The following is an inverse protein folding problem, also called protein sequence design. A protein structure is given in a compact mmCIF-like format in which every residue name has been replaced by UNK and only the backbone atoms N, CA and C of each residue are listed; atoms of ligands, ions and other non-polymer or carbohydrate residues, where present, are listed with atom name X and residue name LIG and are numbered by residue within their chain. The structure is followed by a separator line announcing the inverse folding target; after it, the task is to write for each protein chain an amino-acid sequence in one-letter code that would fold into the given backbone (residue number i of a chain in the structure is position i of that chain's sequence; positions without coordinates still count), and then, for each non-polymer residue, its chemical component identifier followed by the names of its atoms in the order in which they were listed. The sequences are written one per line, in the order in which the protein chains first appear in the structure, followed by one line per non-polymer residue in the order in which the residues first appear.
data_IF_257186287718
#
_entry.id   IF_257186287718
#
_cell.length_a   1.000
_cell.length_b   1.000
_cell.length_c   1.000
_cell.angle_alpha   90.00
_cell.angle_beta   90.00
_cell.angle_gamma   90.00
#
_symmetry.space_group_name_H-M   'P 1'
#
loop_
_entity.id
_entity.type
_entity.pdbx_description
1 polymer ?
#
# COMPACT_ATOMS: atom_id res chain seq x y z
N UNK A 1 20.02 30.97 -3.92
CA UNK A 1 19.66 30.98 -4.95
C UNK A 1 18.10 29.98 -4.74
N UNK A 2 17.32 30.59 -4.27
CA UNK A 2 15.57 29.85 -3.82
C UNK A 2 15.66 30.10 -5.28
N UNK A 3 15.33 28.80 -5.95
CA UNK A 3 14.33 28.52 -6.85
C UNK A 3 13.15 28.44 -6.36
N UNK A 4 12.30 29.40 -7.13
CA UNK A 4 10.88 29.83 -6.83
C UNK A 4 9.73 28.71 -6.96
N UNK A 5 9.44 27.99 -5.94
CA UNK A 5 9.14 27.00 -6.04
C UNK A 5 7.91 27.16 -6.47
N UNK A 6 6.75 26.01 -7.28
CA UNK A 6 5.79 26.63 -7.69
C UNK A 6 4.06 26.16 -6.91
N UNK A 7 3.35 27.23 -7.27
CA UNK A 7 2.72 26.95 -5.73
C UNK A 7 1.28 26.16 -6.70
N UNK A 8 0.83 24.80 -5.98
CA UNK A 8 -0.26 24.21 -6.26
C UNK A 8 -1.38 24.69 -5.28
N UNK A 9 -2.51 23.79 -6.06
CA UNK A 9 -3.79 24.16 -4.95
C UNK A 9 -4.13 23.31 -4.51
N UNK A 10 -3.66 22.27 -4.90
CA UNK A 10 -3.73 21.07 -4.00
C UNK A 10 -2.72 20.07 -4.28
N UNK A 11 -2.18 19.19 -3.52
CA UNK A 11 -1.01 17.98 -3.42
C UNK A 11 -1.12 16.88 -2.83
N UNK A 12 -1.67 15.97 -3.74
CA UNK A 12 -2.10 14.20 -3.23
C UNK A 12 -0.85 14.15 -3.24
N UNK A 13 -0.99 13.52 -1.73
CA UNK A 13 0.24 12.28 -1.55
C UNK A 13 -0.28 10.66 -1.62
N UNK A 14 -0.01 10.05 -2.47
CA UNK A 14 -0.16 8.36 -3.32
C UNK A 14 -1.43 8.33 -4.14
N UNK A 15 -1.00 7.49 -5.40
CA UNK A 15 -1.14 7.37 -6.35
C UNK A 15 -2.19 5.86 -6.42
N UNK A 16 -2.73 5.51 -4.98
CA UNK A 16 -3.40 4.64 -5.21
C UNK A 16 -4.94 5.09 -5.87
N UNK A 17 -5.74 4.28 -5.44
CA UNK A 17 -7.13 4.88 -6.68
C UNK A 17 -7.79 5.63 -6.09
N UNK A 18 -7.66 5.83 -4.45
CA UNK A 18 -8.03 7.09 -3.78
C UNK A 18 -7.63 8.85 -4.74
N UNK A 19 -6.37 8.37 -4.55
CA UNK A 19 -5.09 9.66 -5.47
C UNK A 19 -5.39 9.58 -6.51
N UNK A 20 -5.45 9.01 -7.42
CA UNK A 20 -5.53 8.86 -9.05
C UNK A 20 -7.42 9.42 -9.15
N UNK A 21 -7.78 8.94 -8.61
CA UNK A 21 -9.49 9.58 -8.68
C UNK A 21 -9.60 11.24 -8.24
N UNK A 22 -8.52 11.47 -6.96
CA UNK A 22 -8.57 12.81 -6.78
C UNK A 22 -7.79 13.48 -7.72
N UNK A 23 -7.09 13.14 -8.44
CA UNK A 23 -6.38 14.01 -9.70
C UNK A 23 -7.33 13.99 -10.75
N UNK A 24 -8.16 13.09 -10.94
CA UNK A 24 -9.17 12.97 -11.69
C UNK A 24 -10.15 14.39 -11.63
N UNK A 25 -10.46 13.98 -10.50
CA UNK A 25 -11.64 14.64 -9.83
C UNK A 25 -11.58 16.41 -9.72
N UNK A 26 -9.71 16.84 -9.10
CA UNK A 26 -9.30 18.03 -9.01
C UNK A 26 -9.61 19.06 -10.09
N UNK A 27 -9.07 18.07 -11.16
CA UNK A 27 -9.20 18.65 -12.64
C UNK A 27 -10.94 18.97 -12.79
N UNK A 28 -11.56 18.50 -12.70
CA UNK A 28 -13.16 18.92 -13.12
C UNK A 28 -13.68 20.03 -11.95
N UNK A 29 -12.77 20.55 -10.97
CA UNK A 29 -12.63 21.64 -9.73
C UNK A 29 -12.00 22.41 -10.23
N UNK A 30 -11.64 22.74 -11.26
CA UNK A 30 -10.21 23.82 -11.68
C UNK A 30 -8.91 23.99 -10.98
N UNK A 31 -8.68 23.02 -9.96
CA UNK A 31 -7.67 23.21 -9.35
C UNK A 31 -6.47 22.81 -10.02
N UNK A 32 -5.56 23.12 -9.60
CA UNK A 32 -3.83 23.50 -10.44
C UNK A 32 -3.31 22.35 -9.10
N UNK A 33 -3.02 21.18 -9.70
CA UNK A 33 -2.77 19.69 -8.94
C UNK A 33 -1.59 19.22 -8.95
N UNK A 34 -1.49 18.59 -8.15
CA UNK A 34 0.21 17.58 -7.54
C UNK A 34 -0.58 16.41 -7.29
N UNK A 35 -0.19 15.39 -8.30
CA UNK A 35 0.01 14.06 -7.47
C UNK A 35 1.72 13.56 -7.55
N UNK A 36 2.23 13.04 -6.00
CA UNK A 36 3.33 12.30 -5.76
C UNK A 36 3.05 11.08 -4.73
N UNK A 37 3.39 10.28 -5.56
CA UNK A 37 3.77 8.67 -5.47
C UNK A 37 5.47 8.49 -5.05
N UNK A 38 5.36 7.65 -4.15
CA UNK A 38 6.44 7.03 -3.51
C UNK A 38 7.24 6.09 -4.23
N UNK A 39 6.32 4.98 -4.95
CA UNK A 39 7.14 4.02 -6.24
C UNK A 39 6.94 5.23 -7.34
N UNK A 40 7.56 4.15 -8.66
CA UNK A 40 7.56 4.66 -9.83
C UNK A 40 6.47 4.20 -10.88
N UNK A 41 5.34 3.56 -10.29
CA UNK A 41 3.87 3.64 -10.95
C UNK A 41 2.82 4.13 -10.09
N UNK A 42 2.19 4.32 -10.80
CA UNK A 42 0.69 4.69 -9.97
C UNK A 42 -0.35 3.29 -9.94
N UNK A 43 -0.95 3.29 -8.48
CA UNK A 43 -1.81 1.46 -8.94
C UNK A 43 -1.82 1.21 -7.40
N UNK A 44 -0.84 2.10 -6.19
CA UNK A 44 -0.87 1.72 -5.13
C UNK A 44 -1.04 0.36 -4.52
N UNK A 45 -2.18 -0.50 -3.60
CA UNK A 45 -1.99 -1.08 -2.66
C UNK A 45 -2.16 -2.51 -3.95
N UNK A 46 -2.91 -2.20 -5.20
CA UNK A 46 -3.91 -2.73 -6.24
C UNK A 46 -1.99 -3.33 -6.83
N UNK A 47 -1.35 -3.00 -6.85
CA UNK A 47 0.14 -3.56 -7.40
C UNK A 47 0.47 -4.89 -7.21
N UNK A 48 0.17 -4.85 -5.91
CA UNK A 48 0.63 -6.57 -5.07
C UNK A 48 0.05 -7.58 -5.74
N UNK A 49 -1.37 -7.34 -6.36
CA UNK A 49 -2.11 -8.68 -6.88
C UNK A 49 -2.74 -8.22 -8.38
N UNK A 50 -1.67 -7.98 -9.22
CA UNK A 50 -2.33 -7.89 -11.00
C UNK A 50 -3.07 -8.49 -11.69
N UNK A 51 -3.16 -9.58 -11.26
CA UNK A 51 -3.58 -10.75 -11.88
C UNK A 51 -4.81 -11.16 -10.84
N UNK A 52 -5.10 -10.06 -10.03
CA UNK A 52 -6.37 -10.86 -9.39
C UNK A 52 -7.84 -9.98 -10.25
N UNK A 53 -8.95 -10.64 -10.18
CA UNK A 53 -10.02 -9.95 -10.87
C UNK A 53 -11.03 -9.51 -9.64
N UNK A 54 -11.44 -8.18 -9.88
CA UNK A 54 -11.86 -7.35 -9.27
C UNK A 54 -13.13 -6.81 -9.94
N UNK A 55 -14.45 -7.13 -8.85
CA UNK A 55 -15.46 -7.78 -9.31
C UNK A 55 -16.78 -6.28 -8.52
N UNK A 56 -15.91 -6.05 -7.63
CA UNK A 56 -16.84 -4.86 -6.81
C UNK A 56 -16.60 -3.66 -7.16
N UNK A 57 -16.27 -3.48 -8.31
CA UNK A 57 -16.27 -1.61 -8.76
C UNK A 57 -17.93 -1.39 -9.78
N UNK A 58 -18.63 -0.49 -9.10
CA UNK A 58 -19.74 -0.38 -9.77
C UNK A 58 -19.68 0.05 -11.41
N UNK A 59 -20.71 -0.30 -11.78
CA UNK A 59 -20.37 0.14 -13.39
C UNK A 59 -19.29 -0.27 -13.92
N UNK A 60 -18.22 -1.50 -13.88
CA UNK A 60 -17.52 -1.93 -14.08
C UNK A 60 -17.74 -3.28 -14.61
N UNK A 61 -17.43 -3.87 -15.82
CA UNK A 61 -17.51 -5.48 -15.72
C UNK A 61 -16.13 -5.90 -15.20
N UNK A 62 -16.39 -7.55 -14.55
CA UNK A 62 -15.17 -7.95 -14.01
C UNK A 62 -14.02 -8.09 -14.95
N UNK A 63 -13.02 -7.47 -13.89
CA UNK A 63 -12.02 -6.84 -15.03
C UNK A 63 -10.81 -6.93 -13.78
N UNK A 64 -9.54 -7.53 -14.42
CA UNK A 64 -8.35 -7.48 -14.26
C UNK A 64 -7.75 -6.27 -13.46
N UNK A 65 -7.08 -6.71 -11.88
CA UNK A 65 -6.61 -5.34 -11.36
C UNK A 65 -5.54 -4.89 -12.35
N UNK A 66 -4.65 -5.42 -13.22
CA UNK A 66 -3.97 -4.36 -13.66
C UNK A 66 -4.53 -3.32 -14.68
N UNK A 67 -5.50 -4.01 -15.50
CA UNK A 67 -6.29 -2.85 -16.15
C UNK A 67 -7.25 -2.03 -15.59
N UNK A 68 -7.50 -2.71 -14.01
CA UNK A 68 -8.14 -1.29 -13.48
C UNK A 68 -7.28 -0.20 -13.42
N UNK A 69 -5.83 -0.47 -12.80
CA UNK A 69 -4.64 0.62 -12.93
C UNK A 69 -4.80 1.19 -14.00
N UNK A 70 -4.44 0.73 -15.14
CA UNK A 70 -4.46 1.41 -16.57
C UNK A 70 -5.77 2.69 -16.58
N UNK A 71 -6.99 1.88 -16.47
CA UNK A 71 -8.07 2.84 -16.61
C UNK A 71 -8.12 3.96 -15.60
N UNK A 72 -7.71 3.81 -14.29
CA UNK A 72 -7.56 4.53 -13.43
C UNK A 72 -6.39 5.46 -13.52
N UNK A 73 -5.50 5.00 -13.86
CA UNK A 73 -4.03 5.92 -14.39
C UNK A 73 -4.68 7.10 -16.22
N UNK A 74 -5.52 6.55 -16.92
CA UNK A 74 -5.74 7.51 -17.77
C UNK A 74 -6.65 8.36 -16.93
N UNK A 75 -7.65 7.65 -16.71
CA UNK A 75 -8.84 8.95 -16.17
C UNK A 75 -7.86 9.99 -14.95
N UNK A 76 -6.74 9.73 -14.25
CA UNK A 76 -5.81 10.53 -13.49
C UNK A 76 -5.31 11.86 -14.51
N UNK A 77 -4.79 11.63 -15.53
CA UNK A 77 -4.33 12.33 -16.37
C UNK A 77 -5.39 13.06 -16.98
N UNK A 78 -6.74 12.95 -17.22
CA UNK A 78 -7.26 14.00 -18.41
C UNK A 78 -6.99 15.29 -17.98
N UNK A 79 -7.00 15.33 -17.12
CA UNK A 79 -6.59 17.15 -16.82
C UNK A 79 -5.29 17.42 -16.66
N UNK A 80 -4.39 16.73 -17.07
CA UNK A 80 -3.06 16.93 -17.30
C UNK A 80 -2.35 17.67 -15.89
N UNK A 81 -2.40 17.07 -14.82
CA UNK A 81 -1.97 17.29 -13.31
C UNK A 81 -0.96 16.58 -13.49
N UNK A 82 0.41 17.53 -12.65
CA UNK A 82 1.64 17.52 -12.47
C UNK A 82 1.73 16.33 -11.96
N UNK A 83 2.43 14.79 -12.40
CA UNK A 83 3.05 13.94 -11.30
C UNK A 83 4.16 13.24 -11.16
N UNK A 84 4.41 13.28 -10.00
CA UNK A 84 5.66 12.50 -9.73
C UNK A 84 6.01 11.30 -8.89
N UNK A 85 7.08 10.83 -9.07
CA UNK A 85 7.55 9.23 -8.95
C UNK A 85 8.59 9.69 -7.88
N UNK A 86 8.67 8.17 -7.42
CA UNK A 86 9.94 8.12 -6.26
C UNK A 86 9.99 9.18 -5.53
N UNK A 87 9.53 9.56 -4.86
CA UNK A 87 8.75 10.37 -4.14
C UNK A 87 8.38 10.91 -2.74
N UNK A 88 8.94 9.76 -1.46
CA UNK A 88 8.23 9.53 -0.16
C UNK A 88 8.63 11.49 0.60
N UNK A 89 7.30 11.57 0.68
CA UNK A 89 7.06 12.88 1.39
C UNK A 89 7.24 12.64 3.18
N UNK A 90 8.07 13.26 3.32
CA UNK A 90 8.48 12.84 5.57
C UNK A 90 8.32 14.09 5.69
N UNK A 91 8.10 15.44 5.28
CA UNK A 91 8.49 16.78 6.03
C UNK A 91 6.93 17.10 5.68
N UNK A 92 6.70 18.17 6.51
CA UNK A 92 4.70 19.36 6.48
C UNK A 92 5.80 20.65 7.24
N UNK A 93 5.91 21.99 6.73
CA UNK A 93 6.00 22.82 7.19
C UNK A 93 5.16 23.87 6.68
N UNK A 94 4.09 24.60 8.00
CA UNK A 94 3.63 25.26 7.50
C UNK A 94 3.83 26.47 7.30
N UNK A 95 3.28 27.32 6.47
CA UNK A 95 3.51 29.14 6.19
C UNK A 95 2.70 30.08 6.69
N UNK A 96 3.19 30.84 6.68
CA UNK A 96 2.48 32.27 7.29
C UNK A 96 1.18 32.74 6.87
N UNK A 97 1.30 32.23 5.91
CA UNK A 97 0.07 32.21 4.54
C UNK A 97 -1.01 31.44 4.48
N UNK A 98 -0.85 30.38 5.38
CA UNK A 98 -1.65 29.13 5.58
C UNK A 98 -1.28 27.91 4.58
N UNK A 99 -0.59 28.27 3.69
CA UNK A 99 0.19 26.82 2.76
C UNK A 99 1.19 26.27 3.28
N UNK A 100 1.44 25.08 2.32
CA UNK A 100 2.35 24.51 3.24
C UNK A 100 3.32 23.77 2.16
N UNK A 101 4.72 23.98 2.74
CA UNK A 101 5.95 23.16 2.08
C UNK A 101 6.40 21.69 1.98
N UNK A 102 5.81 20.51 1.90
CA UNK A 102 5.98 18.97 1.69
C UNK A 102 7.26 19.17 1.27
N UNK A 103 8.03 18.39 2.17
CA UNK A 103 9.46 18.10 1.81
C UNK A 103 9.83 16.64 1.67
N UNK A 104 10.47 15.95 0.50
CA UNK A 104 10.63 14.64 -0.02
C UNK A 104 11.70 14.27 0.79
N UNK A 105 11.56 12.81 1.16
CA UNK A 105 13.09 12.43 1.67
C UNK A 105 14.66 12.25 0.57
N UNK A 106 14.15 12.58 -0.69
CA UNK A 106 15.04 13.18 -1.51
C UNK A 106 15.74 14.69 -1.33
N UNK A 107 14.69 15.53 -0.42
CA UNK A 107 15.32 16.74 -0.37
C UNK A 107 14.38 18.05 -1.25
N UNK A 108 13.89 17.26 -2.09
CA UNK A 108 12.60 18.13 -3.26
C UNK A 108 11.74 18.65 -2.20
N UNK A 109 11.26 20.18 -2.33
CA UNK A 109 9.99 20.98 -1.64
C UNK A 109 8.97 21.15 -3.04
N UNK A 110 7.91 20.97 -1.93
CA UNK A 110 6.85 21.08 -2.90
C UNK A 110 5.32 22.21 -2.01
N UNK A 111 5.41 23.45 -2.76
CA UNK A 111 4.18 24.30 -2.30
C UNK A 111 3.26 24.29 -2.81
N UNK A 112 2.33 24.02 -1.66
CA UNK A 112 0.86 24.06 -1.91
C UNK A 112 0.03 24.31 -0.92
N UNK A 113 -1.18 24.83 -1.50
CA UNK A 113 -2.68 25.12 -0.45
C UNK A 113 -2.97 24.52 0.39
N UNK A 114 -3.34 23.20 -0.17
CA UNK A 114 -4.26 22.08 0.26
C UNK A 114 -3.01 20.48 0.07
N UNK A 115 -3.24 19.71 0.89
CA UNK A 115 -2.93 18.56 0.77
C UNK A 115 -4.20 17.51 1.51
N UNK A 116 -3.67 16.43 0.33
CA UNK A 116 -5.05 15.45 0.63
C UNK A 116 -3.90 14.47 0.76
N UNK A 117 -4.57 13.30 1.67
CA UNK A 117 -3.49 12.05 2.29
C UNK A 117 -4.25 11.14 1.31
N UNK A 118 -3.56 10.38 0.43
CA UNK A 118 -4.10 9.06 -0.01
C UNK A 118 -3.45 7.52 0.06
N UNK A 119 -2.52 7.99 0.92
CA UNK A 119 -1.40 6.90 1.00
C UNK A 119 -1.89 5.48 1.58
N UNK A 120 -3.10 5.28 1.53
CA UNK A 120 -3.81 4.09 2.07
C UNK A 120 -2.96 3.18 3.38
N UNK A 121 -2.48 2.06 3.47
CA UNK A 121 -1.80 1.72 4.04
C UNK A 121 0.05 1.89 4.19
N UNK A 122 0.14 3.21 3.87
CA UNK A 122 1.45 3.68 3.76
C UNK A 122 2.78 2.90 3.26
N UNK A 123 3.67 3.25 2.62
CA UNK A 123 4.77 2.10 2.09
C UNK A 123 5.12 0.66 2.80
N UNK A 124 4.63 0.33 2.08
CA UNK A 124 4.64 -1.42 2.62
C UNK A 124 5.90 -1.85 2.65
N UNK A 125 6.55 -2.18 3.58
CA UNK A 125 7.81 -2.94 3.64
C UNK A 125 7.35 -4.47 4.20
N UNK A 126 8.17 -5.99 3.55
CA UNK A 126 8.32 -6.89 4.00
C UNK A 126 8.62 -6.67 5.58
N UNK A 127 7.75 -7.55 6.37
CA UNK A 127 8.06 -7.58 7.17
C UNK A 127 9.55 -8.38 8.00
N UNK A 128 10.67 -7.99 8.03
CA UNK A 128 11.82 -8.95 8.05
C UNK A 128 11.55 -9.78 9.11
N UNK A 129 12.56 -10.71 8.94
CA UNK A 129 13.34 -11.70 10.43
C UNK A 129 14.28 -11.01 11.39
N UNK A 130 13.35 -10.58 12.41
CA UNK A 130 13.93 -10.08 13.45
C UNK A 130 14.65 -10.27 14.32
N UNK A 131 15.76 -10.89 13.90
CA UNK A 131 16.89 -11.38 14.68
C UNK A 131 18.54 -11.08 14.24
N UNK A 132 19.14 -10.85 15.51
CA UNK A 132 20.33 -10.13 15.36
C UNK A 132 21.44 -10.93 13.87
N UNK A 133 21.64 -10.13 13.33
CA UNK A 133 22.65 -10.67 11.56
C UNK A 133 21.83 -11.87 10.49
N UNK A 134 20.39 -11.40 10.90
CA UNK A 134 19.60 -12.52 9.93
C UNK A 134 19.91 -11.65 8.60
N UNK A 135 20.05 -10.01 8.57
CA UNK A 135 20.24 -9.64 6.82
C UNK A 135 21.36 -10.05 6.30
N UNK A 136 22.53 -10.96 6.95
CA UNK A 136 23.87 -10.96 6.02
C UNK A 136 23.56 -12.58 5.23
N UNK A 137 22.20 -12.72 5.59
CA UNK A 137 21.78 -14.54 4.78
C UNK A 137 20.58 -13.83 3.46
N UNK A 138 20.33 -12.76 3.36
CA UNK A 138 18.87 -12.19 2.29
C UNK A 138 19.62 -12.71 1.42
N UNK A 139 21.45 -12.74 1.26
CA UNK A 139 22.06 -12.77 -0.16
C UNK A 139 22.22 -14.59 -0.43
N UNK A 140 21.59 -14.93 0.61
CA UNK A 140 22.38 -16.55 0.11
C UNK A 140 20.49 -17.14 0.30
N UNK A 141 20.07 -17.39 1.72
CA UNK A 141 19.46 -18.53 2.17
C UNK A 141 18.39 -17.95 2.66
N UNK A 142 18.30 -16.79 3.27
CA UNK A 142 17.00 -16.28 3.22
C UNK A 142 16.30 -15.46 3.05
N UNK A 143 14.76 -15.84 2.00
CA UNK A 143 13.93 -15.36 1.63
C UNK A 143 12.58 -14.93 2.18
N UNK A 144 12.26 -13.49 1.49
CA UNK A 144 11.23 -12.78 2.19
C UNK A 144 10.15 -13.03 0.65
N UNK A 145 10.27 -13.30 -0.77
CA UNK A 145 9.85 -13.73 -1.77
C UNK A 145 10.05 -14.85 -2.55
N UNK A 146 8.92 -16.35 -2.87
CA UNK A 146 9.83 -16.87 -4.00
C UNK A 146 9.39 -16.56 -4.94
N UNK A 147 10.43 -16.72 -5.98
CA UNK A 147 10.07 -16.10 -7.31
C UNK A 147 10.00 -17.17 -8.66
N UNK A 148 11.09 -18.62 -8.27
CA UNK A 148 11.02 -19.66 -8.79
C UNK A 148 11.19 -21.09 -7.61
N UNK A 149 10.52 -21.96 -7.79
CA UNK A 149 10.81 -23.07 -7.34
C UNK A 149 11.91 -24.07 -7.33
N UNK A 150 11.78 -24.09 -8.21
CA UNK A 150 13.42 -25.07 -8.14
C UNK A 150 14.85 -25.11 -7.67
N UNK A 151 15.41 -23.46 -7.23
CA UNK A 151 16.18 -23.74 -6.54
C UNK A 151 16.06 -24.70 -4.82
N UNK A 152 14.57 -24.69 -4.42
CA UNK A 152 14.51 -25.71 -3.63
C UNK A 152 14.27 -27.20 -3.74
N UNK A 153 14.10 -27.56 -4.83
CA UNK A 153 14.26 -28.87 -5.09
C UNK A 153 14.84 -29.44 -3.95
N UNK A 154 14.67 -30.51 -3.93
CA UNK A 154 15.68 -31.88 -2.67
C UNK A 154 16.24 -30.60 -1.46
N UNK A 155 15.52 -30.07 -1.15
CA UNK A 155 16.12 -28.87 0.01
C UNK A 155 15.47 -29.23 1.43
N UNK A 156 15.87 -29.08 2.60
CA UNK A 156 14.65 -28.72 3.60
C UNK A 156 14.71 -27.27 3.97
N UNK A 157 13.50 -27.09 3.90
CA UNK A 157 12.83 -25.69 3.64
C UNK A 157 12.10 -25.67 5.08
N UNK A 158 12.54 -24.09 5.47
CA UNK A 158 11.45 -23.91 6.72
C UNK A 158 11.18 -22.36 6.08
N UNK A 159 9.11 -22.61 6.47
CA UNK A 159 8.83 -21.86 6.55
C UNK A 159 7.90 -20.83 7.59
N UNK A 160 8.69 -19.35 7.98
CA UNK A 160 8.15 -18.72 8.77
C UNK A 160 6.97 -18.30 8.51
N UNK A 161 5.94 -18.22 9.45
CA UNK A 161 4.86 -17.28 8.90
C UNK A 161 3.61 -18.62 8.93
N UNK A 162 2.09 -18.04 8.68
CA UNK A 162 0.37 -18.39 9.10
C UNK A 162 0.08 -17.77 8.07
N UNK A 163 0.09 -16.60 6.99
CA UNK A 163 -0.75 -16.07 6.49
C UNK A 163 -0.77 -16.70 4.58
N UNK A 164 -1.56 -16.35 3.90
CA UNK A 164 -2.05 -16.61 2.91
C UNK A 164 -0.64 -17.22 2.23
N UNK A 165 -0.02 -16.63 1.79
CA UNK A 165 1.70 -16.88 1.64
C UNK A 165 2.43 -17.83 1.80
N UNK A 166 2.28 -17.94 3.40
CA UNK A 166 3.19 -19.00 3.85
C UNK A 166 2.39 -20.93 3.81
N UNK A 167 1.06 -20.32 3.64
CA UNK A 167 0.30 -21.59 3.32
C UNK A 167 0.55 -22.08 1.70
N UNK A 168 0.40 -20.74 0.72
CA UNK A 168 0.22 -21.23 -0.40
C UNK A 168 1.86 -21.37 -0.81
N UNK A 169 3.11 -21.40 -0.55
CA UNK A 169 3.91 -21.79 -0.51
C UNK A 169 4.45 -23.34 0.33
N UNK A 170 4.08 -23.09 1.39
CA UNK A 170 4.32 -24.93 2.25
C UNK A 170 3.44 -26.10 0.73
N UNK A 171 1.98 -25.32 0.73
CA UNK A 171 1.67 -26.24 -0.72
C UNK A 171 2.41 -26.69 -2.27
N UNK A 172 2.95 -25.47 -2.27
CA UNK A 172 3.72 -25.56 -3.65
C UNK A 172 4.83 -26.37 -3.85
N UNK A 173 5.45 -26.17 -2.50
CA UNK A 173 6.89 -26.92 -2.40
C UNK A 173 6.91 -28.03 -1.92
N UNK A 174 5.69 -28.18 -1.16
CA UNK A 174 5.69 -30.34 -0.12
C UNK A 174 5.90 -31.05 -1.79
N UNK A 175 5.70 -30.53 -3.01
CA UNK A 175 6.27 -31.88 -3.84
C UNK A 175 7.45 -31.98 -4.98
N UNK A 176 8.27 -31.05 -4.05
CA UNK A 176 9.42 -30.52 -4.94
C UNK A 176 10.88 -30.55 -3.45
N UNK A 177 10.53 -29.88 -2.29
CA UNK A 177 11.39 -29.92 -1.46
C UNK A 177 11.57 -31.69 -0.99
N UNK A 178 12.95 -31.61 -0.15
CA UNK A 178 13.01 -32.77 0.43
C UNK A 178 12.47 -32.77 1.96
N UNK A 179 12.18 -31.61 2.39
CA UNK A 179 11.36 -31.72 3.71
C UNK A 179 10.84 -30.39 3.49
N UNK A 180 9.32 -29.92 4.37
CA UNK A 180 8.89 -28.77 4.12
C UNK A 180 8.16 -28.66 5.65
N UNK A 181 9.18 -27.44 6.48
CA UNK A 181 8.12 -27.42 7.73
C UNK A 181 7.74 -25.71 7.90
N UNK A 182 6.84 -25.85 8.34
CA UNK A 182 5.73 -24.39 8.42
C UNK A 182 5.73 -24.12 9.98
N UNK A 183 6.20 -23.09 10.43
CA UNK A 183 6.45 -22.58 12.13
C UNK A 183 5.48 -21.18 12.13
N UNK A 184 4.59 -21.06 12.50
CA UNK A 184 3.70 -20.01 13.11
C UNK A 184 3.16 -19.85 14.96
N UNK A 185 3.44 -18.63 15.07
CA UNK A 185 3.20 -18.34 16.42
C UNK A 185 1.43 -18.54 16.68
N UNK A 186 1.11 -19.08 15.93
CA UNK A 186 -0.43 -19.00 16.22
C UNK A 186 -0.80 -20.02 15.81
N UNK A 187 -1.99 -21.13 16.73
CA UNK A 187 -2.73 -22.64 16.17
C UNK A 187 -3.49 -22.01 14.70
N UNK A 188 -3.77 -20.61 14.96
CA UNK A 188 -4.92 -20.49 13.82
C UNK A 188 -3.84 -19.30 12.29
N UNK A 189 -4.20 -20.08 11.50
CA UNK A 189 -3.30 -19.85 10.29
C UNK A 189 -4.50 -18.68 9.69
N UNK A 190 -3.94 -17.91 8.75
CA UNK A 190 -4.57 -16.66 8.13
C UNK A 190 -5.32 -17.08 6.67
N UNK A 191 -5.02 -18.44 6.28
CA UNK A 191 -4.90 -18.57 4.79
C UNK A 191 -6.23 -19.19 4.36
N UNK A 192 -6.82 -18.94 3.12
CA UNK A 192 -7.78 -19.79 2.22
C UNK A 192 -8.06 -21.24 3.20
N UNK A 193 -8.95 -21.14 3.86
CA UNK A 193 -9.42 -22.50 4.71
C UNK A 193 -9.46 -23.92 3.48
N UNK A 194 -9.46 -23.61 2.05
CA UNK A 194 -9.13 -25.00 1.56
C UNK A 194 -7.62 -25.39 1.44
N UNK A 195 -6.92 -24.29 1.28
CA UNK A 195 -5.40 -23.99 1.17
C UNK A 195 -4.94 -24.53 2.59
N UNK A 196 -5.33 -24.19 3.99
CA UNK A 196 -4.79 -24.50 5.21
C UNK A 196 -5.35 -26.12 5.13
N UNK A 197 -6.26 -26.49 5.15
CA UNK A 197 -6.65 -27.81 4.93
C UNK A 197 -5.49 -28.95 4.20
N UNK A 198 -5.45 -28.64 2.93
CA UNK A 198 -3.96 -29.45 2.33
C UNK A 198 -2.86 -29.60 2.43
N UNK A 199 -2.36 -28.04 3.34
CA UNK A 199 -1.44 -28.40 3.72
C UNK A 199 -1.41 -28.75 4.94
N UNK A 200 -1.89 -29.50 6.18
CA UNK A 200 -2.02 -29.60 6.98
C UNK A 200 -2.09 -31.45 6.76
N UNK A 201 -2.64 -31.53 5.65
CA UNK A 201 -2.63 -33.70 4.96
C UNK A 201 -1.57 -33.25 4.42
N UNK A 202 -0.96 -32.68 4.19
CA UNK A 202 0.33 -32.81 3.09
C UNK A 202 1.43 -34.04 4.05
N UNK A 203 2.85 -33.81 3.45
CA UNK A 203 3.87 -33.99 3.84
C UNK A 203 4.71 -33.00 4.70
N UNK A 204 4.39 -31.88 4.92
CA UNK A 204 4.60 -30.93 5.59
C UNK A 204 4.68 -30.53 7.16
N UNK A 205 5.93 -30.47 8.12
CA UNK A 205 5.49 -30.73 9.32
C UNK A 205 5.20 -29.14 9.68
N UNK A 206 4.06 -28.76 10.25
CA UNK A 206 3.12 -27.82 10.96
C UNK A 206 3.32 -27.65 12.28
N UNK A 207 4.14 -27.39 13.22
CA UNK A 207 4.75 -26.51 14.05
C UNK A 207 3.93 -25.25 14.36
N UNK A 208 2.91 -25.32 15.58
CA UNK A 208 2.47 -24.10 16.45
C UNK A 208 2.47 -24.92 17.80
N UNK A 209 1.85 -23.51 18.45
CA UNK A 209 2.55 -22.01 18.49
C UNK A 209 4.16 -22.17 18.83
N UNK A 210 4.60 -21.68 17.53
CA UNK A 210 6.36 -21.98 17.26
C UNK A 210 6.76 -20.47 16.88
N UNK A 211 8.18 -20.03 17.41
CA UNK A 211 8.69 -19.08 16.16
C UNK A 211 10.24 -19.25 16.02
N UNK A 212 10.80 -18.57 15.30
CA UNK A 212 12.34 -18.54 14.99
C UNK A 212 12.86 -18.17 15.89
N UNK A 213 13.43 -18.28 16.67
CA UNK A 213 14.87 -17.78 17.82
C UNK A 213 16.27 -17.20 17.88
N UNK A 214 16.40 -18.43 16.90
CA UNK A 214 18.16 -18.46 16.49
C UNK A 214 18.55 -18.91 15.06
N UNK A 215 19.33 -18.50 15.16
CA UNK A 215 20.17 -18.39 13.45
C UNK A 215 21.32 -18.95 13.24
N UNK A 216 21.82 -20.64 13.16
CA UNK A 216 23.18 -20.86 13.06
C UNK A 216 23.91 -21.41 11.95
N UNK A 217 25.08 -20.85 11.53
CA UNK A 217 25.75 -20.96 10.15
C UNK A 217 27.38 -21.34 10.75
N UNK A 218 28.03 -22.75 10.26
CA UNK A 218 28.95 -23.03 10.56
C UNK A 218 30.07 -21.76 9.62
N UNK A 219 29.91 -22.28 8.37
CA UNK A 219 30.35 -20.89 7.35
C UNK A 219 30.37 -19.90 7.69
N UNK A 220 29.44 -19.24 7.89
CA UNK A 220 29.26 -17.41 7.92
C UNK A 220 28.35 -17.19 7.13
N UNK A 221 28.29 -17.94 6.20
CA UNK A 221 27.78 -17.67 4.88
C UNK A 221 25.91 -17.85 4.54
N UNK A 222 25.76 -19.16 5.04
CA UNK A 222 24.47 -19.81 5.10
C UNK A 222 23.77 -19.86 6.15
N UNK A 223 22.47 -20.02 6.37
CA UNK A 223 21.64 -20.62 7.78
C UNK A 223 21.33 -22.22 7.63
N UNK A 224 22.25 -23.29 8.64
CA UNK A 224 22.13 -24.37 8.21
C UNK A 224 21.65 -25.21 9.30
N UNK A 225 20.99 -24.51 10.50
CA UNK A 225 20.19 -24.43 11.49
C UNK A 225 19.46 -23.83 11.85
N UNK A 226 18.45 -23.94 12.61
CA UNK A 226 17.70 -22.90 13.49
C UNK A 226 17.00 -22.97 14.45
N UNK A 227 16.99 -22.22 15.43
CA UNK A 227 16.57 -22.94 16.74
C UNK A 227 15.02 -22.02 16.67
N UNK A 228 13.67 -22.83 17.23
CA UNK A 228 12.14 -22.85 17.43
C UNK A 228 11.97 -23.17 18.72
N UNK A 229 11.27 -22.00 19.28
CA UNK A 229 10.80 -22.07 20.77
C UNK A 229 9.18 -21.73 20.66
N UNK A 230 8.77 -22.53 21.65
CA UNK A 230 7.41 -22.73 21.73
C UNK A 230 6.83 -21.43 22.87
N UNK A 231 5.71 -20.69 22.09
CA UNK A 231 5.61 -19.51 22.63
C UNK A 231 4.99 -19.41 24.00
N UNK A 232 4.74 -20.70 24.69
CA UNK A 232 3.95 -20.61 25.73
C UNK A 232 4.70 -21.32 26.69
N UNK A 233 5.18 -22.24 26.71
CA UNK A 233 6.33 -23.45 27.16
C UNK A 233 7.39 -22.90 27.79
N UNK A 234 8.35 -22.34 26.23
CA UNK A 234 9.27 -22.00 26.38
C UNK A 234 10.44 -22.86 25.81
N UNK A 235 9.91 -24.42 26.02
CA UNK A 235 10.99 -25.15 24.85
C UNK A 235 11.06 -25.05 23.90
N UNK A 236 12.75 -25.22 23.59
CA UNK A 236 13.27 -24.82 22.42
C UNK A 236 13.71 -26.25 21.76
N UNK A 237 14.14 -26.26 20.14
CA UNK A 237 14.07 -27.39 19.52
C UNK A 237 15.22 -27.08 18.14
N UNK A 238 15.88 -27.91 17.89
CA UNK A 238 17.05 -26.96 16.77
C UNK A 238 16.38 -27.97 15.66
N UNK A 239 16.19 -27.44 14.91
CA UNK A 239 15.92 -28.05 13.22
C UNK A 239 17.20 -27.79 11.87
N UNK A 240 18.07 -28.84 11.21
CA UNK A 240 18.99 -28.48 9.85
C UNK A 240 17.81 -28.39 9.16
N UNK A 241 18.23 -27.12 8.28
CA UNK A 241 17.47 -26.44 7.42
C UNK A 241 18.63 -26.60 6.18
N UNK A 242 17.78 -26.18 5.01
CA UNK A 242 18.96 -25.32 3.95
C UNK A 242 18.52 -24.20 3.29
N UNK A 243 17.30 -23.78 3.60
CA UNK A 243 16.50 -22.71 2.79
C UNK A 243 15.58 -22.07 4.00
N UNK A 244 15.32 -21.02 4.36
CA UNK A 244 14.51 -20.37 5.25
C UNK A 244 13.38 -19.36 4.33
N UNK A 245 12.14 -19.22 4.43
CA UNK A 245 11.23 -18.23 3.83
C UNK A 245 10.55 -17.62 4.99
N UNK A 246 10.61 -16.37 5.24
CA UNK A 246 10.23 -15.75 5.94
C UNK A 246 8.63 -15.16 5.91
N UNK A 247 7.70 -15.18 6.31
CA UNK A 247 6.35 -15.14 5.57
C UNK A 247 5.51 -14.11 6.19
N UNK A 248 6.16 -12.94 7.58
CA UNK A 248 5.65 -12.43 8.58
C UNK A 248 4.46 -10.79 7.96
N UNK A 249 4.40 -11.12 6.73
CA UNK A 249 3.51 -10.33 6.12
C UNK A 249 4.16 -8.97 5.58
N UNK A 250 3.43 -7.75 5.97
CA UNK A 250 3.96 -6.77 5.56
C UNK A 250 3.83 -5.56 6.18
N UNK A 251 4.38 -4.85 6.52
CA UNK A 251 4.98 -3.57 7.83
C UNK A 251 4.56 -2.25 6.95
N UNK A 252 3.19 -1.11 7.36
CA UNK A 252 3.10 -0.48 6.65
C UNK A 252 3.72 0.88 7.47
N UNK A 253 4.49 2.02 6.66
CA UNK A 253 5.52 2.97 7.17
C UNK A 253 4.99 3.76 6.97
N UNK A 254 4.68 4.68 7.91
CA UNK A 254 4.00 6.08 8.13
C UNK A 254 4.98 7.03 8.65
N UNK A 255 6.53 6.66 8.77
CA UNK A 255 7.13 7.32 9.63
C UNK A 255 7.42 8.64 9.17
N UNK A 256 7.52 9.52 7.54
CA UNK A 256 7.57 10.58 7.38
C UNK A 256 6.02 11.47 8.09
N UNK A 257 4.76 11.21 8.13
CA UNK A 257 3.46 11.46 8.50
C UNK A 257 3.52 11.37 9.88
N UNK A 258 4.09 10.41 10.33
CA UNK A 258 3.65 10.47 12.44
C UNK A 258 4.12 11.91 12.94
N UNK A 259 5.29 12.23 12.66
CA UNK A 259 5.59 13.69 13.05
C UNK A 259 4.86 15.07 12.78
N UNK A 260 4.02 14.68 11.84
CA UNK A 260 2.99 15.66 11.30
C UNK A 260 2.00 16.71 12.77
N UNK A 261 1.28 15.65 13.75
CA UNK A 261 0.89 16.45 14.76
C UNK A 261 -0.82 16.08 13.81
N UNK A 262 -0.90 15.57 13.32
CA UNK A 262 -2.30 14.72 12.91
C UNK A 262 -2.32 13.89 13.92
N UNK A 263 -3.72 13.62 14.42
CA UNK A 263 -4.97 12.55 15.26
C UNK A 263 -5.15 11.40 14.32
N UNK A 264 -4.31 10.92 14.99
CA UNK A 264 -3.96 9.19 14.08
C UNK A 264 -3.91 7.86 15.03
N UNK A 265 -4.05 6.67 14.81
CA UNK A 265 -4.14 5.56 15.49
C UNK A 265 -2.41 5.27 14.54
N UNK A 266 -2.09 3.69 14.52
CA UNK A 266 -0.88 3.38 13.82
C UNK A 266 -1.18 3.28 12.32
N UNK A 267 -2.45 3.51 12.28
CA UNK A 267 -2.58 2.61 11.09
C UNK A 267 -3.69 4.01 10.23
N UNK A 268 -4.44 4.40 10.71
CA UNK A 268 -5.58 5.45 10.20
C UNK A 268 -5.02 6.84 10.75
N UNK A 269 -5.67 7.84 10.05
CA UNK A 269 -5.72 9.20 10.41
C UNK A 269 -7.15 9.38 10.75
N UNK A 270 -7.84 10.36 11.72
CA UNK A 270 -9.18 10.25 12.32
C UNK A 270 -9.48 11.76 11.37
N UNK A 271 -10.78 11.76 10.46
CA UNK A 271 -11.33 13.07 9.83
C UNK A 271 -12.90 13.02 9.85
N UNK A 272 -13.09 14.19 10.09
CA UNK A 272 -14.40 14.47 10.32
C UNK A 272 -15.17 14.21 8.67
N UNK A 273 -16.23 13.87 9.20
CA UNK A 273 -17.68 13.78 7.51
C UNK A 273 -17.51 14.03 6.42
N UNK A 274 -16.91 14.98 6.52
CA UNK A 274 -15.83 16.13 5.28
C UNK A 274 -14.46 15.93 4.65
N UNK A 275 -13.65 14.78 5.86
CA UNK A 275 -12.57 14.32 5.55
C UNK A 275 -11.42 14.89 5.60
N UNK A 276 -11.82 16.28 6.54
CA UNK A 276 -10.92 17.38 6.98
C UNK A 276 -10.14 16.62 8.17
N UNK A 277 -8.76 16.54 8.18
CA UNK A 277 -8.12 16.20 9.76
C UNK A 277 -8.23 17.69 10.48
N UNK A 278 -7.53 16.96 11.94
CA UNK A 278 -7.05 17.95 12.71
C UNK A 278 -6.26 19.38 11.88
N UNK A 279 -5.62 19.20 11.02
CA UNK A 279 -4.89 20.19 11.01
C UNK A 279 -5.31 20.86 9.60
N UNK A 280 -5.99 22.00 9.77
CA UNK A 280 -6.73 22.94 8.57
C UNK A 280 -5.82 22.76 7.16
N UNK A 281 -6.66 22.58 6.32
CA UNK A 281 -5.90 22.49 4.68
C UNK A 281 -5.49 20.83 4.42
N UNK A 282 -5.66 20.17 5.38
CA UNK A 282 -5.33 18.99 5.27
C UNK A 282 -6.35 17.69 4.90
N UNK A 283 -6.17 16.88 4.75
CA UNK A 283 -7.64 16.28 4.32
C UNK A 283 -7.06 14.43 3.95
N UNK A 284 -8.06 14.02 4.27
CA UNK A 284 -7.75 12.08 4.10
C UNK A 284 -8.62 11.67 3.18
N UNK A 285 -7.90 10.31 2.70
CA UNK A 285 -8.66 9.90 1.41
C UNK A 285 -8.56 8.53 1.68
N UNK A 286 -9.25 7.42 1.14
CA UNK A 286 -9.07 6.04 1.24
C UNK A 286 -9.07 5.17 2.49
N UNK A 287 -8.09 4.20 2.01
CA UNK A 287 -7.50 3.32 3.32
C UNK A 287 -7.26 3.77 4.65
N UNK A 288 -6.44 4.91 4.00
CA UNK A 288 -5.74 5.83 5.37
C UNK A 288 -6.88 6.69 6.62
N UNK A 289 -7.82 7.27 5.78
CA UNK A 289 -8.79 7.60 6.93
C UNK A 289 -9.53 7.23 7.12
N UNK A 290 -9.97 7.35 8.41
CA UNK A 290 -10.80 6.88 9.43
C UNK A 290 -12.06 7.68 9.92
N UNK A 291 -13.13 7.46 9.66
CA UNK A 291 -14.37 7.93 10.21
C UNK A 291 -15.55 6.96 10.63
N UNK A 292 -16.48 7.50 11.05
CA UNK A 292 -17.28 6.59 11.19
C UNK A 292 -18.28 5.83 9.87
N UNK A 293 -18.75 4.45 9.84
CA UNK A 293 -19.52 4.18 8.95
C UNK A 293 -18.13 4.05 7.46
N UNK A 294 -17.13 3.94 7.61
CA UNK A 294 -15.90 3.94 6.39
C UNK A 294 -15.93 2.48 5.50
N UNK A 295 -15.84 2.54 4.31
CA UNK A 295 -15.99 1.48 3.23
C UNK A 295 -14.50 1.38 2.96
N UNK A 296 -13.61 0.20 3.40
CA UNK A 296 -12.27 0.06 2.79
C UNK A 296 -12.12 -1.04 1.55
N UNK A 297 -13.42 -0.22 0.43
CA UNK A 297 -13.49 -0.82 -0.80
C UNK A 297 -12.63 0.73 -2.16
N UNK A 298 -12.53 0.35 -3.05
CA UNK A 298 -11.93 0.47 -4.13
C UNK A 298 -13.13 1.89 -4.31
N UNK A 299 -14.29 1.06 -4.26
CA UNK A 299 -15.67 2.14 -4.69
C UNK A 299 -15.75 3.50 -3.12
N UNK A 300 -15.05 2.92 -2.04
CA UNK A 300 -15.50 3.73 -0.59
C UNK A 300 -14.41 4.71 -1.20
N UNK A 301 -13.08 4.45 -1.56
CA UNK A 301 -12.21 5.30 -2.14
C UNK A 301 -12.45 6.74 -3.03
N UNK A 302 -13.27 6.20 -3.96
CA UNK A 302 -13.61 7.30 -5.28
C UNK A 302 -14.25 8.47 -4.50
N UNK A 303 -15.42 7.85 -3.68
CA UNK A 303 -16.13 8.39 -2.70
C UNK A 303 -15.15 9.59 -1.94
N UNK A 304 -14.76 9.02 -0.93
CA UNK A 304 -13.46 9.59 0.06
C UNK A 304 -12.81 10.71 -1.14
N UNK A 305 -12.11 10.30 -2.00
CA UNK A 305 -11.65 11.28 -3.18
C UNK A 305 -12.36 12.50 -3.17
N UNK A 306 -13.82 12.20 -4.03
CA UNK A 306 -14.37 13.70 -4.46
C UNK A 306 -15.12 14.33 -2.98
N UNK A 307 -15.04 13.71 -1.50
CA UNK A 307 -15.35 14.27 -0.54
C UNK A 307 -14.33 14.73 -0.05
N UNK A 308 -13.23 14.46 -0.32
CA UNK A 308 -11.80 15.28 0.48
C UNK A 308 -11.79 16.86 -0.75
N UNK A 309 -11.85 16.14 -1.61
CA UNK A 309 -11.41 17.57 -2.59
C UNK A 309 -12.51 18.50 -3.04
N UNK A 310 -13.91 18.46 -2.82
CA UNK A 310 -14.66 19.42 -2.60
C UNK A 310 -14.50 20.34 -1.22
N UNK A 311 -13.93 19.48 -0.13
CA UNK A 311 -13.46 20.25 0.90
C UNK A 311 -12.51 21.35 0.53
N UNK A 312 -11.68 20.85 -0.24
CA UNK A 312 -10.44 21.51 -0.08
C UNK A 312 -10.04 22.86 -0.67
N UNK A 313 -11.51 22.36 -2.09
CA UNK A 313 -11.92 23.28 -2.61
C UNK A 313 -12.32 24.68 -1.86
N UNK A 314 -13.07 23.76 -0.92
CA UNK A 314 -13.74 25.30 -0.68
C UNK A 314 -13.10 25.47 0.96
N UNK A 315 -12.07 25.19 1.39
CA UNK A 315 -11.09 25.63 1.97
C UNK A 315 -10.29 26.89 1.00
N UNK A 316 -10.18 26.79 -0.28
CA UNK A 316 -9.09 27.67 -0.76
C UNK A 316 -10.28 28.55 -0.91
N UNK A 317 -11.43 28.21 -1.58
CA UNK A 317 -12.35 29.39 -1.74
C UNK A 317 -13.84 29.27 -1.45
N UNK A 318 -14.38 29.75 0.12
CA UNK A 318 -15.39 29.52 1.08
C UNK A 318 -16.22 29.55 -0.03
N UNK A 319 -16.94 30.40 -0.89
CA UNK A 319 -18.03 30.62 -1.86
C UNK A 319 -18.28 29.15 -2.89
N UNK A 320 -17.26 28.40 -3.32
CA UNK A 320 -17.09 27.72 -4.29
C UNK A 320 -18.57 26.83 -3.74
N UNK A 321 -19.20 26.44 -5.17
CA UNK A 321 -20.01 25.62 -5.19
C UNK A 321 -19.81 24.00 -4.52
N UNK A 322 -20.69 23.52 -3.90
CA UNK A 322 -20.54 22.38 -2.88
C UNK A 322 -20.24 21.74 -3.24
N UNK A 323 -20.32 21.31 -4.84
CA UNK A 323 -19.55 20.07 -5.42
C UNK A 323 -19.13 20.25 -7.06
N UNK A 324 -18.26 19.68 -7.72
CA UNK A 324 -18.27 19.73 -8.96
C UNK A 324 -19.57 19.87 -9.92
N UNK A 325 -20.28 20.38 -10.94
CA UNK A 325 -20.89 20.10 -12.01
C UNK A 325 -20.47 18.50 -12.28
N UNK A 326 -21.45 18.06 -12.70
CA UNK A 326 -22.20 16.29 -13.03
C UNK A 326 -20.86 16.59 -14.51
N UNK A 327 -19.93 15.81 -14.64
CA UNK A 327 -19.57 15.49 -16.60
C UNK A 327 -20.48 15.61 -16.94
N UNK A 328 -21.71 15.15 -17.26
CA UNK A 328 -22.34 15.47 -18.69
C UNK A 328 -22.73 17.20 -18.62
N UNK A 329 -22.70 18.08 -17.89
CA UNK A 329 -23.12 19.26 -17.96
C UNK A 329 -21.51 20.14 -17.41
N UNK A 330 -20.58 19.57 -17.75
CA UNK A 330 -19.14 20.24 -17.41
C UNK A 330 -18.56 20.55 -18.42
N UNK A 331 -18.11 21.77 -18.78
CA UNK A 331 -17.72 22.51 -20.28
C UNK A 331 -16.12 21.75 -20.58
N UNK A 332 -15.36 21.50 -19.40
CA UNK A 332 -13.92 21.07 -20.09
C UNK A 332 -14.18 19.67 -20.66
N UNK A 333 -15.33 19.28 -20.57
CA UNK A 333 -15.35 17.66 -21.55
C UNK A 333 -15.61 17.74 -23.05
N UNK A 334 -16.47 19.22 -23.10
CA UNK A 334 -16.94 19.80 -24.58
C UNK A 334 -15.88 18.84 -25.84
N UNK A 335 -14.95 19.33 -25.50
CA UNK A 335 -13.39 19.29 -26.55
C UNK A 335 -13.20 17.73 -26.96
N UNK A 336 -13.32 17.24 -25.09
CA UNK A 336 -13.06 15.74 -25.31
C UNK A 336 -14.08 15.16 -25.96
N UNK A 337 -15.42 15.23 -25.50
CA UNK A 337 -16.74 14.31 -26.43
C UNK A 337 -16.83 14.78 -27.56
N UNK A 338 -16.23 15.83 -28.33
CA UNK A 338 -15.93 15.74 -29.64
C UNK A 338 -14.93 15.10 -29.92
N UNK A 339 -13.88 14.99 -29.23
CA UNK A 339 -13.21 14.12 -29.87
C UNK A 339 -13.50 12.61 -29.66
N UNK A 340 -14.42 12.52 -29.13
CA UNK A 340 -15.05 11.04 -29.35
C UNK A 340 -15.91 10.48 -29.83
N UNK A 341 -16.49 12.06 -30.64
CA UNK A 341 -17.56 11.93 -31.61
C UNK A 341 -18.48 12.19 -31.36
N UNK A 342 -18.91 12.46 -30.16
CA UNK A 342 -19.97 12.61 -29.62
C UNK A 342 -20.06 14.16 -29.97
N UNK A 343 -21.73 14.86 -30.43
CA UNK A 343 -21.76 16.48 -31.12
C UNK A 343 -22.21 16.40 -29.35
N UNK A 344 -22.30 17.85 -29.33
CA UNK A 344 -23.30 18.96 -28.26
C UNK A 344 -24.48 18.90 -28.88
N UNK A 345 -26.06 18.52 -28.45
CA UNK A 345 -27.21 18.53 -28.85
C UNK A 345 -27.53 19.67 -27.87
#
# INVERSE_FOLDING_TARGET
LTEQLELYDVTIIGGGPAGMYTAFYSGMRDLKTKLIEAKDELGGRMLIYPEKMIWDVGGVEPILCEKLIARLSEQAKTFDPTILFGQHIIGLEKQADSTYILEAATGEKHWTRTVILAIGRGILRMAKLELEGAERYEVSNLHYTVQELEPFRGKRVLISGGGNSAVDWANELVSIAAQVTVVHRRDRFGGHEKNIVRMKESSAEVLTPYEVTQLYSGNGKTIERVTITHIESGDSRELEIDEVIVNHGLKSDFTGIKNWGLDMDDWNIFVSPKLETNLPGIFGAGDFANYESKLNLIAGAFTDAALALNSAKRYIDPEAPRMAYVSSHNERFKERNKALGVSDE
#
